data_IF_063630573172
#
_entry.id   IF_063630573172
#
_cell.length_a   1.000
_cell.length_b   1.000
_cell.length_c   1.000
_cell.angle_alpha   90.00
_cell.angle_beta   90.00
_cell.angle_gamma   90.00
#
_symmetry.space_group_name_H-M   'P 1'
#
loop_
_entity.id
_entity.type
_entity.pdbx_description
1 polymer ?
#
# COMPACT_ATOMS: atom_id res chain seq x y z
N UNK A 1 9.38 6.84 19.81
CA UNK A 1 8.10 6.31 19.46
C UNK A 1 8.46 5.13 17.81
N UNK A 2 7.76 4.20 18.02
CA UNK A 2 8.07 3.80 16.51
C UNK A 2 7.18 4.10 15.54
N UNK A 3 8.26 4.48 14.28
CA UNK A 3 7.57 4.97 12.94
C UNK A 3 6.95 4.20 12.41
N UNK A 4 5.31 4.90 12.07
CA UNK A 4 4.38 3.53 11.48
C UNK A 4 3.84 4.72 10.80
N UNK A 5 2.91 4.12 9.72
CA UNK A 5 1.26 4.59 9.26
C UNK A 5 0.52 3.58 9.11
N UNK A 6 -0.63 3.70 8.39
CA UNK A 6 -1.95 3.22 8.01
C UNK A 6 -1.88 2.92 6.43
N UNK A 7 -1.63 1.87 6.15
CA UNK A 7 -2.33 1.51 5.06
C UNK A 7 -3.89 0.69 4.82
N UNK A 8 -4.79 2.13 4.37
CA UNK A 8 -6.33 1.67 4.00
C UNK A 8 -6.16 0.66 2.55
N UNK A 9 -6.89 -0.29 2.24
CA UNK A 9 -7.29 -1.22 1.32
C UNK A 9 -8.70 -1.04 0.95
N UNK A 10 -9.50 -0.76 -0.17
CA UNK A 10 -10.54 -1.01 -0.84
C UNK A 10 -10.92 -1.81 -1.92
N UNK A 11 -11.54 -3.17 -1.92
CA UNK A 11 -11.55 -3.53 -3.03
C UNK A 11 -12.87 -3.69 -3.70
N UNK A 12 -12.36 -3.01 -4.81
CA UNK A 12 -13.91 -2.41 -5.85
C UNK A 12 -14.53 -3.22 -6.34
N UNK A 13 -13.73 -4.27 -6.96
CA UNK A 13 -14.11 -5.28 -7.75
C UNK A 13 -13.49 -6.19 -8.09
N UNK A 14 -14.16 -7.71 -8.30
CA UNK A 14 -13.27 -9.20 -8.52
C UNK A 14 -13.78 -9.75 -9.62
N UNK A 15 -14.49 -9.11 -10.37
CA UNK A 15 -15.17 -9.58 -11.72
C UNK A 15 -13.96 -10.41 -12.46
N UNK A 16 -12.83 -9.81 -12.88
CA UNK A 16 -11.45 -10.18 -13.62
C UNK A 16 -10.97 -11.55 -12.83
N UNK A 17 -11.28 -12.14 -11.51
CA UNK A 17 -10.93 -13.11 -10.75
C UNK A 17 -11.97 -14.33 -10.66
N UNK A 18 -13.27 -13.64 -11.04
CA UNK A 18 -14.41 -14.77 -11.01
C UNK A 18 -14.69 -15.35 -12.77
N UNK A 19 -14.27 -14.58 -13.66
CA UNK A 19 -13.92 -14.95 -15.43
C UNK A 19 -12.79 -15.91 -15.02
N UNK A 20 -11.74 -15.67 -14.25
CA UNK A 20 -10.57 -16.56 -14.51
C UNK A 20 -10.59 -18.11 -13.66
N UNK A 21 -11.48 -17.88 -13.22
CA UNK A 21 -11.91 -19.92 -12.38
C UNK A 21 -13.09 -20.22 -13.12
N UNK A 22 -14.10 -19.99 -13.93
CA UNK A 22 -15.08 -20.43 -14.45
C UNK A 22 -14.64 -21.55 -15.97
N UNK A 23 -14.10 -22.20 -15.95
CA UNK A 23 -13.63 -22.96 -17.27
C UNK A 23 -14.53 -22.87 -18.14
N UNK A 24 -14.44 -21.68 -18.87
CA UNK A 24 -15.32 -21.62 -20.60
C UNK A 24 -15.70 -20.08 -20.82
N UNK A 25 -15.10 -19.07 -19.85
CA UNK A 25 -16.09 -17.82 -19.88
C UNK A 25 -14.64 -16.68 -20.39
N UNK A 26 -15.12 -16.42 -22.02
CA UNK A 26 -14.70 -16.40 -22.66
C UNK A 26 -14.49 -14.40 -21.99
N UNK A 27 -12.96 -13.84 -22.39
CA UNK A 27 -13.06 -12.11 -21.66
C UNK A 27 -14.30 -11.13 -22.29
N UNK A 28 -14.26 -10.97 -21.28
CA UNK A 28 -14.91 -9.45 -21.78
C UNK A 28 -13.99 -8.37 -22.34
N UNK A 29 -14.04 -7.98 -23.65
CA UNK A 29 -13.42 -7.49 -24.85
C UNK A 29 -12.82 -5.97 -23.63
N UNK A 30 -11.70 -5.17 -24.04
CA UNK A 30 -10.49 -4.37 -23.33
C UNK A 30 -11.41 -3.21 -24.19
N UNK A 31 -12.23 -2.40 -23.20
CA UNK A 31 -12.35 -1.31 -24.00
C UNK A 31 -11.43 0.06 -23.97
N UNK A 32 -10.90 0.46 -25.71
CA UNK A 32 -10.08 1.29 -25.55
C UNK A 32 -9.47 2.68 -24.80
N UNK A 33 -8.85 2.95 -23.76
CA UNK A 33 -8.99 3.76 -23.59
C UNK A 33 -7.74 4.60 -24.28
N UNK A 34 -8.42 6.10 -24.66
CA UNK A 34 -7.73 6.91 -25.36
C UNK A 34 -6.59 7.78 -24.17
N UNK A 35 -5.76 8.12 -24.72
CA UNK A 35 -4.68 8.84 -23.90
C UNK A 35 -5.07 10.24 -23.77
N UNK A 36 -5.78 10.40 -22.76
CA UNK A 36 -5.78 12.03 -21.87
C UNK A 36 -4.51 12.18 -21.06
N UNK A 37 -4.20 13.48 -21.87
CA UNK A 37 -2.59 13.88 -20.89
C UNK A 37 -3.69 15.03 -20.10
N UNK A 38 -2.70 15.45 -19.14
CA UNK A 38 -3.15 16.65 -18.42
C UNK A 38 -4.96 16.76 -17.86
N UNK A 39 -4.76 16.20 -16.01
CA UNK A 39 -5.31 17.56 -15.44
C UNK A 39 -5.03 16.72 -13.70
N UNK A 40 -4.60 18.53 -13.14
CA UNK A 40 -3.95 17.71 -11.65
C UNK A 40 -4.96 17.30 -10.77
N UNK A 41 -4.77 16.61 -9.59
CA UNK A 41 -5.74 16.27 -8.69
C UNK A 41 -7.23 15.89 -8.57
N UNK A 42 -7.64 14.54 -8.59
CA UNK A 42 -8.76 14.44 -9.26
C UNK A 42 -9.52 13.20 -7.50
N UNK A 43 -8.79 12.82 -6.81
CA UNK A 43 -9.02 11.47 -6.40
C UNK A 43 -10.03 11.02 -5.67
N UNK A 44 -10.28 12.42 -5.39
CA UNK A 44 -11.90 12.59 -4.64
C UNK A 44 -13.14 12.04 -5.08
N UNK A 45 -13.15 11.99 -6.72
CA UNK A 45 -14.19 11.69 -7.19
C UNK A 45 -14.59 10.21 -7.45
N UNK A 46 -13.49 9.80 -7.84
CA UNK A 46 -13.07 8.18 -8.00
C UNK A 46 -14.25 7.49 -7.26
N UNK A 47 -13.85 7.40 -5.73
CA UNK A 47 -14.99 6.97 -4.74
C UNK A 47 -16.41 7.12 -4.99
N UNK A 48 -16.67 8.29 -5.72
CA UNK A 48 -18.11 8.51 -5.74
C UNK A 48 -18.95 7.53 -7.48
N UNK A 49 -18.19 7.43 -7.94
CA UNK A 49 -18.34 6.73 -9.25
C UNK A 49 -18.75 4.90 -8.39
N UNK A 50 -17.98 4.45 -7.99
CA UNK A 50 -18.33 3.27 -7.29
C UNK A 50 -19.37 2.95 -6.57
N UNK A 51 -20.32 3.55 -6.55
CA UNK A 51 -21.06 3.17 -5.78
C UNK A 51 -22.46 2.36 -5.87
N UNK A 52 -22.97 2.37 -7.54
CA UNK A 52 -23.91 2.16 -8.35
C UNK A 52 -23.81 0.64 -8.75
N UNK A 53 -23.01 -0.06 -8.39
CA UNK A 53 -22.84 -1.96 -8.97
C UNK A 53 -22.93 -2.59 -7.74
N UNK A 54 -24.38 -2.94 -7.22
CA UNK A 54 -24.73 -4.55 -6.72
C UNK A 54 -24.37 -4.97 -5.50
N UNK A 55 -24.97 -5.59 -4.78
CA UNK A 55 -24.83 -6.44 -3.33
C UNK A 55 -24.33 -7.72 -3.60
N UNK A 56 -23.85 -8.27 -4.79
CA UNK A 56 -23.13 -9.41 -5.24
C UNK A 56 -21.62 -9.02 -4.87
N UNK A 57 -21.08 -7.73 -5.48
CA UNK A 57 -19.81 -7.31 -5.25
C UNK A 57 -19.45 -7.00 -3.83
N UNK A 58 -20.38 -7.05 -3.25
CA UNK A 58 -20.03 -6.08 -1.26
C UNK A 58 -19.91 -7.61 -0.62
N UNK A 59 -20.64 -8.78 -0.72
CA UNK A 59 -19.91 -10.05 -0.70
C UNK A 59 -18.92 -10.94 -0.84
N UNK A 60 -18.63 -10.80 -2.31
CA UNK A 60 -17.14 -11.34 -2.82
C UNK A 60 -16.26 -10.37 -2.07
N UNK A 61 -16.22 -9.07 -2.34
CA UNK A 61 -15.06 -8.05 -1.73
C UNK A 61 -14.84 -8.83 -0.02
N UNK A 62 -15.80 -8.79 0.47
CA UNK A 62 -15.58 -8.72 1.81
C UNK A 62 -15.13 -10.59 1.87
N UNK A 63 -15.13 -11.19 1.50
CA UNK A 63 -14.58 -12.80 1.73
C UNK A 63 -13.30 -12.30 1.04
N UNK A 64 -12.77 -11.83 -0.37
CA UNK A 64 -11.39 -11.42 -0.78
C UNK A 64 -11.11 -10.46 0.81
N UNK A 65 -11.57 -10.19 1.07
CA UNK A 65 -11.14 -8.83 2.40
C UNK A 65 -10.17 -9.68 3.51
N UNK A 66 -11.20 -10.49 3.95
CA UNK A 66 -10.91 -11.45 4.88
C UNK A 66 -9.49 -12.32 4.65
N UNK A 67 -9.61 -12.79 3.42
CA UNK A 67 -8.33 -13.76 3.18
C UNK A 67 -7.44 -13.01 2.34
N UNK A 68 -7.17 -11.50 1.78
CA UNK A 68 -6.09 -10.90 1.61
C UNK A 68 -5.42 -10.37 2.98
N UNK A 69 -6.40 -9.78 3.75
CA UNK A 69 -5.38 -9.00 5.14
C UNK A 69 -4.53 -10.09 5.75
N UNK A 70 -4.73 -11.33 6.10
CA UNK A 70 -3.83 -12.10 7.07
C UNK A 70 -2.22 -12.68 6.08
N UNK A 71 -2.68 -12.72 4.48
CA UNK A 71 -2.02 -12.85 3.13
C UNK A 71 -1.02 -11.73 3.65
N UNK A 72 -1.60 -10.52 3.70
CA UNK A 72 -1.01 -8.92 3.42
C UNK A 72 -0.04 -9.00 4.85
N UNK A 73 -0.35 -9.78 5.81
CA UNK A 73 0.12 -9.16 6.99
C UNK A 73 1.29 -10.06 7.02
N UNK A 74 1.27 -11.79 6.30
CA UNK A 74 2.43 -12.38 6.22
C UNK A 74 3.78 -12.01 5.41
N UNK A 75 3.42 -12.05 4.41
CA UNK A 75 4.04 -11.34 3.05
C UNK A 75 4.45 -10.25 3.14
N UNK A 76 4.07 -9.24 3.12
CA UNK A 76 4.47 -7.79 3.64
C UNK A 76 5.80 -7.12 4.10
N UNK A 77 6.00 -8.31 5.26
CA UNK A 77 7.21 -7.83 5.91
C UNK A 77 7.96 -8.30 5.28
N UNK A 78 8.12 -9.42 4.39
CA UNK A 78 8.81 -10.24 4.14
C UNK A 78 9.97 -9.37 2.95
N UNK A 79 8.87 -8.96 2.12
CA UNK A 79 9.04 -7.82 0.88
C UNK A 79 9.91 -6.45 1.51
N UNK A 80 9.34 -6.49 2.38
CA UNK A 80 10.19 -4.83 3.04
C UNK A 80 11.57 -5.22 3.64
N UNK A 81 11.49 -6.52 4.10
CA UNK A 81 12.94 -6.78 4.81
C UNK A 81 13.80 -7.12 3.41
N UNK A 82 13.80 -7.67 2.39
CA UNK A 82 14.49 -7.66 1.33
C UNK A 82 14.65 -6.31 0.83
N UNK A 83 14.51 -5.31 1.30
CA UNK A 83 14.52 -3.92 1.00
C UNK A 83 15.16 -3.13 1.82
N UNK A 84 15.45 -3.97 3.08
CA UNK A 84 16.30 -3.37 4.08
C UNK A 84 15.50 -2.93 5.23
N UNK A 85 14.18 -3.08 5.35
CA UNK A 85 13.77 -2.54 6.02
C UNK A 85 12.42 -3.54 6.77
N UNK A 86 12.70 -3.90 8.14
CA UNK A 86 12.08 -4.29 9.63
C UNK A 86 11.34 -3.75 9.45
N UNK A 87 9.74 -4.45 9.28
CA UNK A 87 8.34 -3.73 9.57
C UNK A 87 7.60 -4.89 10.33
N UNK A 88 7.37 -4.69 10.97
CA UNK A 88 5.78 -5.43 11.91
C UNK A 88 4.78 -4.68 11.09
N UNK A 89 3.65 -5.90 10.25
CA UNK A 89 2.16 -5.67 9.82
C UNK A 89 1.47 -5.98 10.45
N UNK A 90 0.28 -5.14 11.18
CA UNK A 90 -0.79 -5.58 12.33
C UNK A 90 -2.29 -5.20 11.46
N UNK A 91 -2.83 -6.66 11.37
CA UNK A 91 -4.46 -6.22 10.91
C UNK A 91 -5.14 -5.73 11.62
N UNK A 92 -5.48 -4.18 11.05
CA UNK A 92 -6.73 -3.74 12.40
C UNK A 92 -8.11 -3.52 12.24
N UNK A 93 -8.16 -3.31 10.88
CA UNK A 93 -9.50 -3.52 10.58
C UNK A 93 -10.15 -4.19 9.38
N UNK A 94 -11.24 -5.14 9.40
CA UNK A 94 -11.66 -5.79 7.88
C UNK A 94 -13.36 -5.41 7.70
N UNK A 95 -13.31 -4.59 7.19
CA UNK A 95 -15.13 -4.33 7.13
C UNK A 95 -15.77 -4.39 5.94
N UNK A 96 -16.43 -5.43 5.46
CA UNK A 96 -16.67 -5.54 4.02
C UNK A 96 -15.58 -5.56 3.34
N UNK A 97 -15.79 -4.95 1.97
CA UNK A 97 -14.21 -4.93 1.26
C UNK A 97 -12.93 -3.82 1.46
N UNK A 98 -13.72 -3.28 2.74
CA UNK A 98 -12.43 -2.21 3.37
C UNK A 98 -11.37 -3.19 4.08
N UNK A 99 -10.19 -2.81 4.61
CA UNK A 99 -9.29 -3.59 5.18
C UNK A 99 -8.26 -2.47 6.16
N UNK A 100 -7.43 -2.20 7.02
CA UNK A 100 -6.91 -1.11 7.54
C UNK A 100 -5.78 -1.81 8.41
N UNK A 101 -4.24 -2.02 7.69
CA UNK A 101 -2.97 -2.56 7.94
C UNK A 101 -2.48 -1.37 8.84
N UNK A 102 -1.87 -1.84 10.06
CA UNK A 102 -0.94 -0.74 10.75
C UNK A 102 0.14 -1.52 10.34
N UNK A 103 1.43 -0.18 9.27
CA UNK A 103 2.68 -0.83 9.25
C UNK A 103 3.55 -0.01 10.46
N UNK A 104 4.45 -1.21 10.94
CA UNK A 104 5.22 -0.22 12.28
C UNK A 104 6.51 -1.01 11.87
N UNK A 105 7.45 0.57 11.44
CA UNK A 105 9.21 0.41 10.75
C UNK A 105 9.67 0.37 12.96
N UNK A 106 10.48 -1.38 12.72
CA UNK A 106 10.93 -1.55 13.63
C UNK A 106 12.87 -1.07 13.34
N UNK A 107 13.04 -1.35 12.19
CA UNK A 107 14.65 -0.96 12.24
C UNK A 107 14.60 -0.83 10.69
N UNK A 108 16.13 0.03 9.93
CA UNK A 108 16.18 0.43 9.45
C UNK A 108 17.70 -0.09 8.50
N UNK A 109 17.95 -1.12 7.73
CA UNK A 109 19.14 -0.87 7.37
C UNK A 109 20.08 -0.12 6.72
N UNK A 110 20.14 0.87 6.92
CA UNK A 110 21.13 2.03 6.50
C UNK A 110 21.94 1.29 5.49
N UNK A 111 23.08 0.50 5.47
CA UNK A 111 23.54 -0.84 4.65
C UNK A 111 22.65 -0.81 3.19
N UNK A 112 22.01 -1.79 3.75
CA UNK A 112 20.88 -2.01 2.85
C UNK A 112 20.34 -1.20 1.57
N UNK A 113 20.34 -0.18 1.96
CA UNK A 113 19.80 1.28 1.60
C UNK A 113 20.85 1.89 0.75
N UNK A 114 21.69 2.08 1.23
CA UNK A 114 23.19 3.00 0.69
C UNK A 114 23.32 1.77 -0.49
N UNK A 115 23.40 0.24 -0.29
CA UNK A 115 23.71 -0.37 -1.92
C UNK A 115 23.28 -0.26 -2.44
N UNK A 116 21.51 -0.39 -2.03
CA UNK A 116 20.61 -0.08 -3.61
C UNK A 116 20.51 1.34 -4.44
N UNK A 117 20.65 2.37 -3.32
CA UNK A 117 21.19 3.37 -3.95
C UNK A 117 22.33 3.44 -4.92
N UNK A 118 23.81 2.96 -4.83
CA UNK A 118 24.99 2.87 -5.27
C UNK A 118 24.65 1.90 -6.64
N UNK A 119 23.32 0.89 -6.43
CA UNK A 119 23.28 0.18 -7.61
C UNK A 119 22.89 0.91 -8.62
N UNK A 120 21.59 1.96 -8.45
CA UNK A 120 20.92 2.80 -8.91
C UNK A 120 21.80 4.23 -9.32
N UNK A 121 22.76 4.81 -8.71
CA UNK A 121 23.52 5.71 -8.73
C UNK A 121 24.59 5.86 -8.17
N UNK A 122 25.48 5.58 -9.08
CA UNK A 122 27.59 5.32 -9.37
C UNK A 122 27.46 7.05 -8.28
N UNK A 123 27.28 7.78 -8.35
CA UNK A 123 27.63 9.20 -6.92
C UNK A 123 27.06 8.98 -5.87
N UNK A 124 26.11 8.18 -5.57
CA UNK A 124 25.34 8.06 -4.63
C UNK A 124 25.96 6.66 -3.67
N UNK A 125 27.07 5.98 -4.84
CA UNK A 125 27.44 4.83 -4.23
C UNK A 125 28.65 5.18 -4.12
N UNK A 126 29.43 6.08 -4.43
CA UNK A 126 30.88 6.64 -3.71
C UNK A 126 30.47 7.43 -2.26
N UNK A 127 29.13 8.57 -2.05
CA UNK A 127 29.19 9.02 -1.10
C UNK A 127 28.92 8.18 0.19
N UNK A 128 27.89 7.26 -0.44
CA UNK A 128 27.42 5.92 0.84
C UNK A 128 28.56 5.37 1.34
N UNK A 129 29.77 4.96 -0.10
CA UNK A 129 30.43 4.17 0.88
C UNK A 129 31.78 5.27 1.49
N UNK A 130 31.72 6.01 1.08
CA UNK A 130 32.77 7.19 2.09
C UNK A 130 31.81 7.54 3.69
N UNK A 131 30.63 7.92 3.14
CA UNK A 131 29.81 7.53 4.84
C UNK A 131 30.18 6.57 5.62
N UNK A 132 29.57 5.52 5.22
CA UNK A 132 30.21 3.89 6.04
C UNK A 132 31.31 3.88 5.80
N UNK A 133 32.63 4.33 5.48
CA UNK A 133 34.23 4.06 6.03
C UNK A 133 34.23 5.10 6.90
N UNK A 134 34.00 6.30 6.84
CA UNK A 134 33.83 7.71 8.04
C UNK A 134 33.88 7.40 9.46
N UNK A 135 32.45 7.21 9.58
CA UNK A 135 31.40 7.23 10.70
C UNK A 135 31.34 5.80 11.13
N UNK A 136 31.92 6.13 12.78
CA UNK A 136 31.58 4.61 13.50
C UNK A 136 30.39 4.54 13.32
N UNK A 137 30.11 2.97 13.54
CA UNK A 137 28.73 1.85 13.85
C UNK A 137 28.07 2.60 14.61
N UNK A 138 28.37 3.18 15.83
CA UNK A 138 27.58 3.75 16.49
C UNK A 138 27.11 4.88 16.25
N UNK A 139 27.68 5.97 15.73
CA UNK A 139 26.64 6.83 15.36
C UNK A 139 26.15 7.06 14.17
N UNK A 140 26.46 6.11 13.16
CA UNK A 140 25.32 5.68 12.20
C UNK A 140 24.19 5.29 13.09
N UNK A 141 24.29 3.58 14.11
CA UNK A 141 22.79 3.69 14.50
C UNK A 141 21.98 4.93 15.23
N UNK A 142 22.79 5.62 16.41
CA UNK A 142 21.98 6.56 16.86
C UNK A 142 21.36 7.67 15.87
N UNK A 143 22.20 8.47 14.92
CA UNK A 143 21.46 9.05 13.90
C UNK A 143 20.34 8.83 13.64
N UNK A 144 20.55 7.58 12.79
CA UNK A 144 19.51 6.90 11.62
C UNK A 144 18.50 6.51 12.18
N UNK A 145 18.30 6.00 13.55
CA UNK A 145 16.99 4.85 13.43
C UNK A 145 15.75 5.70 13.46
N UNK A 146 15.65 6.68 14.47
CA UNK A 146 14.33 7.45 14.54
C UNK A 146 13.83 8.51 13.59
N UNK A 147 14.54 8.76 13.12
CA UNK A 147 14.56 10.01 12.17
C UNK A 147 14.41 9.58 10.82
N UNK A 148 15.34 8.20 10.55
CA UNK A 148 14.74 7.95 8.95
C UNK A 148 13.91 6.82 8.96
N UNK A 149 13.62 6.43 10.20
CA UNK A 149 12.89 5.43 10.56
C UNK A 149 11.01 6.40 10.07
N UNK A 150 11.11 7.69 11.02
CA UNK A 150 9.63 8.65 10.21
C UNK A 150 10.27 8.86 8.82
N UNK A 151 11.05 9.30 8.15
CA UNK A 151 10.71 9.54 6.89
C UNK A 151 10.84 8.00 6.19
N UNK A 152 11.02 7.31 6.13
CA UNK A 152 10.29 6.17 5.47
C UNK A 152 9.17 5.77 5.50
N UNK A 153 8.96 5.69 7.22
CA UNK A 153 7.46 5.58 7.18
C UNK A 153 6.50 6.88 6.04
N UNK A 154 6.67 8.19 6.36
CA UNK A 154 6.25 8.97 5.89
C UNK A 154 6.48 8.54 4.09
N UNK A 155 7.32 8.59 3.51
CA UNK A 155 7.89 7.89 2.39
C UNK A 155 6.94 6.80 1.64
N UNK A 156 7.13 5.62 2.34
CA UNK A 156 6.30 4.16 1.99
C UNK A 156 5.16 4.50 2.04
N UNK A 157 4.12 5.16 3.43
CA UNK A 157 2.54 5.95 3.01
C UNK A 157 2.50 6.35 1.65
N UNK A 158 3.34 6.91 1.11
CA UNK A 158 2.58 7.38 -0.12
C UNK A 158 2.97 7.11 -1.22
N UNK A 159 4.14 5.88 -1.13
CA UNK A 159 4.41 4.61 -2.44
C UNK A 159 3.56 3.64 -2.38
N UNK A 160 3.52 2.78 -1.42
CA UNK A 160 2.61 1.75 -0.72
C UNK A 160 1.72 1.67 -1.32
N UNK A 161 0.80 2.21 -1.26
CA UNK A 161 -0.71 2.43 -1.63
C UNK A 161 -0.36 2.33 -3.37
N UNK A 162 -0.22 3.50 -3.88
CA UNK A 162 0.55 3.18 -5.72
C UNK A 162 0.81 2.15 -6.24
N UNK A 163 1.70 1.53 -6.21
CA UNK A 163 2.10 -0.05 -5.74
C UNK A 163 1.49 -1.28 -5.39
N UNK A 164 0.35 -0.79 -4.11
CA UNK A 164 0.12 -2.49 -4.11
C UNK A 164 -0.97 -2.39 -5.32
N UNK A 165 -1.80 -1.35 -5.73
CA UNK A 165 -2.94 -0.95 -6.68
C UNK A 165 -2.45 -1.31 -7.45
N UNK A 166 -1.11 -1.30 -8.37
CA UNK A 166 -0.37 -2.04 -9.14
C UNK A 166 -0.20 -3.21 -9.30
N UNK A 167 -0.10 -3.53 -8.17
CA UNK A 167 0.61 -5.16 -8.00
C UNK A 167 -0.78 -5.96 -7.78
N UNK A 168 -1.55 -5.67 -7.49
CA UNK A 168 -2.99 -6.20 -7.25
C UNK A 168 -3.95 -6.34 -8.47
N UNK A 169 -3.66 -4.93 -9.17
CA UNK A 169 -4.37 -4.70 -10.75
C UNK A 169 -3.84 -6.13 -11.43
N UNK A 170 -2.59 -6.39 -12.03
CA UNK A 170 -2.14 -7.28 -12.72
C UNK A 170 -2.44 -8.47 -12.23
N UNK A 171 -2.85 -8.92 -11.41
CA UNK A 171 -3.76 -10.15 -10.62
C UNK A 171 -5.09 -9.99 -10.63
N UNK A 172 -5.79 -9.23 -11.49
CA UNK A 172 -7.03 -9.13 -11.67
C UNK A 172 -7.82 -8.54 -10.73
N UNK A 173 -7.30 -8.11 -9.46
CA UNK A 173 -7.72 -7.48 -8.68
C UNK A 173 -8.01 -5.97 -8.18
N UNK A 174 -9.11 -5.42 -8.53
CA UNK A 174 -9.38 -3.99 -8.87
C UNK A 174 -9.49 -3.15 -7.20
N UNK A 175 -7.97 -2.48 -6.91
CA UNK A 175 -7.96 -2.40 -5.25
C UNK A 175 -8.11 -0.91 -5.37
N UNK A 176 -8.55 -0.18 -4.41
CA UNK A 176 -8.30 1.15 -4.44
C UNK A 176 -7.00 0.77 -2.36
N UNK A 177 -5.57 1.59 -3.05
CA UNK A 177 -4.99 1.42 -1.65
C UNK A 177 -4.10 2.83 -1.19
N UNK A 178 -4.70 3.20 -0.10
CA UNK A 178 -3.40 4.54 0.62
C UNK A 178 -2.80 4.58 1.49
N UNK A 179 -1.91 5.21 1.58
CA UNK A 179 -1.27 4.90 2.91
C UNK A 179 -1.17 6.38 3.76
N UNK A 180 -1.51 6.04 4.79
CA UNK A 180 -2.15 7.40 5.34
C UNK A 180 -1.43 8.03 7.35
N UNK A 181 -1.30 8.31 7.37
CA UNK A 181 -0.32 9.40 8.58
C UNK A 181 -0.97 8.61 9.95
N UNK A 182 -0.56 8.67 10.93
CA UNK A 182 -1.30 8.08 12.22
C UNK A 182 -2.15 9.14 13.14
N UNK A 183 -1.67 10.40 12.65
CA UNK A 183 -2.63 11.52 12.91
C UNK A 183 -3.99 11.54 11.78
N UNK A 184 -3.59 11.27 10.89
CA UNK A 184 -5.11 11.33 9.83
C UNK A 184 -6.53 10.42 9.85
N UNK A 185 -5.56 9.08 10.12
CA UNK A 185 -5.97 7.89 10.35
C UNK A 185 -7.66 8.15 10.69
N UNK A 186 -7.71 8.35 11.68
CA UNK A 186 -8.70 8.63 12.68
C UNK A 186 -10.21 9.31 11.68
N UNK A 187 -9.46 10.47 11.14
CA UNK A 187 -10.53 11.09 9.73
C UNK A 187 -10.87 10.41 9.19
N UNK A 188 -9.65 9.95 8.41
CA UNK A 188 -9.55 9.05 7.28
C UNK A 188 -10.95 8.13 6.94
N UNK A 189 -10.67 7.31 8.31
CA UNK A 189 -11.70 6.15 8.38
C UNK A 189 -12.76 6.36 8.37
N UNK A 190 -13.02 7.46 9.34
CA UNK A 190 -14.84 7.90 9.57
C UNK A 190 -15.27 8.35 8.03
N UNK A 191 -14.68 9.11 7.75
CA UNK A 191 -15.02 9.46 6.02
C UNK A 191 -15.31 8.36 5.33
N UNK A 192 -13.82 7.18 5.11
CA UNK A 192 -14.40 6.18 4.16
C UNK A 192 -15.61 5.23 4.95
N UNK A 193 -16.18 5.11 6.38
CA UNK A 193 -16.98 4.10 7.09
C UNK A 193 -18.42 4.89 6.71
N UNK A 194 -18.72 6.05 6.73
CA UNK A 194 -19.85 7.28 6.21
C UNK A 194 -19.69 6.67 4.56
N UNK A 195 -18.92 6.92 3.89
CA UNK A 195 -19.15 6.06 2.38
C UNK A 195 -19.66 4.96 2.13
N UNK A 196 -18.90 4.14 3.55
CA UNK A 196 -19.41 2.71 3.02
C UNK A 196 -20.85 2.26 3.92
N UNK A 197 -21.47 3.54 4.38
CA UNK A 197 -23.04 3.20 5.15
C UNK A 197 -23.98 2.52 4.09
N UNK A 198 -25.00 1.86 4.20
CA UNK A 198 -26.19 2.02 3.37
C UNK A 198 -27.06 3.13 3.32
N UNK A 199 -27.40 3.86 2.49
CA UNK A 199 -28.04 4.86 2.51
C UNK A 199 -29.37 4.27 2.58
N UNK A 200 -29.73 4.61 3.90
CA UNK A 200 -31.02 4.40 4.29
C UNK A 200 -32.26 5.48 3.93
N UNK A 201 -32.67 5.00 2.37
CA UNK A 201 -33.98 5.40 1.72
C UNK A 201 -35.06 5.13 3.08
#
# INVERSE_FOLDING_TARGET
>A
MAAHFYLNITILSTEAMLDSKIPGAKPASTGTSGKGFFSRHPVRSALHSAAVKGASTVLTGSRVAKKMGPKLVESMPKKMAEKGINAVVELKLVQGPYIVLKVTIKEVSAQHLLTKLGETNAKAAEVGNCLLACLPVEVLKKIQEEALAKKIATKMASVMGPHLTEEMGEKGLEVLAEGVAPSDQGEYLLEHLAALAPQSD
#
